data_IF_064876573160
#
_entry.id   IF_064876573160
#
_cell.length_a   1.000
_cell.length_b   1.000
_cell.length_c   1.000
_cell.angle_alpha   90.00
_cell.angle_beta   90.00
_cell.angle_gamma   90.00
#
_symmetry.space_group_name_H-M   'P 1'
#
loop_
_entity.id
_entity.type
_entity.pdbx_description
1 polymer ?
#
# COMPACT_ATOMS: atom_id res chain seq x y z
N UNK A 1 84.87 15.71 59.28
CA UNK A 1 84.59 14.54 59.76
C UNK A 1 82.68 14.96 60.20
N UNK A 2 81.60 13.68 59.75
CA UNK A 2 80.91 14.26 59.91
C UNK A 2 79.60 13.32 59.12
N UNK A 3 79.05 12.13 59.60
CA UNK A 3 77.99 11.08 59.39
C UNK A 3 77.13 11.44 58.30
N UNK A 4 76.69 10.55 57.56
CA UNK A 4 74.96 10.26 57.40
C UNK A 4 73.93 11.02 57.60
N UNK A 5 72.99 10.69 56.38
CA UNK A 5 71.62 10.27 56.17
C UNK A 5 71.09 10.45 54.67
N UNK A 6 70.60 8.90 54.80
CA UNK A 6 69.27 8.68 54.29
C UNK A 6 68.48 8.85 52.73
N UNK A 7 68.46 7.82 52.23
CA UNK A 7 67.14 7.69 50.84
C UNK A 7 66.04 8.17 51.53
N UNK A 8 65.25 8.89 50.72
CA UNK A 8 63.65 9.02 50.27
C UNK A 8 63.41 9.02 49.13
N UNK A 9 62.88 7.54 48.61
CA UNK A 9 62.16 7.45 47.58
C UNK A 9 60.47 7.51 47.51
N UNK A 10 60.11 8.70 46.39
CA UNK A 10 58.81 8.82 46.64
C UNK A 10 58.22 7.87 45.41
N UNK A 11 57.41 6.82 45.90
CA UNK A 11 56.40 6.18 45.31
C UNK A 11 55.37 7.03 44.42
N UNK A 12 55.03 7.45 43.10
CA UNK A 12 53.55 7.54 42.81
C UNK A 12 52.97 6.48 42.34
N UNK A 13 51.79 6.97 43.20
CA UNK A 13 50.67 5.53 42.91
C UNK A 13 49.83 5.82 41.92
N UNK A 14 50.03 5.20 40.93
CA UNK A 14 48.95 5.11 39.57
C UNK A 14 47.87 4.69 39.47
N UNK A 15 46.16 5.02 39.62
CA UNK A 15 45.40 4.42 39.85
C UNK A 15 45.31 4.05 38.29
N UNK A 16 45.06 2.89 38.15
CA UNK A 16 44.26 1.66 37.24
C UNK A 16 43.26 1.97 36.98
N UNK A 17 42.08 3.01 36.15
CA UNK A 17 40.91 3.34 36.02
C UNK A 17 40.65 1.64 35.02
N UNK A 18 40.44 0.45 35.85
CA UNK A 18 39.54 -0.46 34.62
C UNK A 18 38.22 0.01 34.38
N UNK A 19 37.74 0.93 33.21
CA UNK A 19 36.73 0.97 32.59
C UNK A 19 36.36 -0.22 31.34
N UNK A 20 35.69 -0.69 32.21
CA UNK A 20 34.57 -1.42 31.88
C UNK A 20 33.61 -0.88 30.86
N UNK A 21 34.01 -0.87 29.69
CA UNK A 21 32.57 -0.75 28.96
C UNK A 21 31.96 -2.31 28.38
N UNK A 22 30.95 -1.39 29.34
CA UNK A 22 29.69 -2.41 28.75
C UNK A 22 29.48 -2.17 27.16
N UNK A 23 29.91 -2.92 26.44
CA UNK A 23 29.43 -2.93 24.81
C UNK A 23 27.69 -3.80 24.82
N UNK A 24 26.80 -2.68 25.18
CA UNK A 24 25.63 -3.42 24.85
C UNK A 24 25.08 -3.88 23.20
N UNK A 25 25.49 -5.44 23.15
CA UNK A 25 25.68 -5.89 22.00
C UNK A 25 23.61 -5.79 21.89
N UNK A 26 22.90 -4.48 21.07
CA UNK A 26 21.96 -4.77 20.43
C UNK A 26 21.98 -5.97 19.48
N UNK A 27 22.05 -7.18 19.65
CA UNK A 27 21.04 -8.09 18.68
C UNK A 27 19.99 -8.11 18.71
N UNK A 28 19.54 -7.17 17.91
CA UNK A 28 17.78 -7.25 17.39
C UNK A 28 18.03 -8.44 16.62
N UNK A 29 17.08 -9.53 17.53
CA UNK A 29 16.98 -11.00 16.42
C UNK A 29 15.63 -10.31 15.28
N UNK A 30 15.95 -10.59 14.24
CA UNK A 30 14.76 -10.98 13.24
C UNK A 30 13.03 -11.31 14.05
N UNK A 31 12.21 -10.58 13.89
CA UNK A 31 11.20 -11.69 14.23
C UNK A 31 10.80 -12.47 13.32
N UNK A 32 9.85 -13.14 13.76
CA UNK A 32 9.15 -13.95 12.94
C UNK A 32 8.68 -13.86 11.73
N UNK A 33 7.54 -12.94 12.13
CA UNK A 33 7.28 -12.22 10.89
C UNK A 33 8.26 -11.78 9.63
N UNK A 34 9.28 -11.19 10.21
CA UNK A 34 10.03 -10.79 9.46
C UNK A 34 11.09 -11.66 8.64
N UNK A 35 11.13 -12.55 9.26
CA UNK A 35 11.94 -13.57 8.59
C UNK A 35 10.88 -14.42 7.71
N UNK A 36 9.55 -14.64 8.08
CA UNK A 36 8.47 -15.02 7.29
C UNK A 36 8.77 -14.55 5.68
N UNK A 37 8.26 -12.87 5.63
CA UNK A 37 8.01 -12.06 4.66
C UNK A 37 9.31 -12.13 3.63
N UNK A 38 10.93 -12.50 4.52
CA UNK A 38 11.59 -12.75 3.54
C UNK A 38 11.68 -13.94 2.68
N UNK A 39 11.72 -14.96 3.17
CA UNK A 39 10.91 -16.58 2.87
C UNK A 39 10.62 -16.67 1.97
N UNK A 40 9.44 -15.74 1.81
CA UNK A 40 8.17 -15.46 0.79
C UNK A 40 8.60 -14.66 -0.37
N UNK A 41 9.53 -13.50 -0.18
CA UNK A 41 10.28 -12.88 -1.10
C UNK A 41 11.14 -13.77 -1.98
N UNK A 42 12.12 -14.65 -1.04
CA UNK A 42 13.35 -14.63 -1.31
C UNK A 42 13.08 -16.15 -2.42
N UNK A 43 11.76 -16.70 -2.12
CA UNK A 43 11.45 -18.02 -3.15
C UNK A 43 11.03 -17.37 -4.83
N UNK A 44 10.78 -16.02 -5.38
CA UNK A 44 10.37 -15.73 -6.29
C UNK A 44 11.36 -14.62 -7.16
N UNK A 45 12.12 -13.66 -6.12
CA UNK A 45 12.57 -12.28 -6.16
C UNK A 45 13.97 -12.49 -6.18
N UNK A 46 14.64 -13.62 -5.49
CA UNK A 46 15.57 -13.67 -5.20
C UNK A 46 16.65 -14.18 -6.02
N UNK A 47 16.04 -15.03 -7.28
CA UNK A 47 16.62 -14.99 -8.29
C UNK A 47 16.65 -14.24 -9.36
N UNK A 48 16.10 -13.03 -9.15
CA UNK A 48 15.72 -11.83 -10.01
C UNK A 48 16.97 -10.90 -9.96
N UNK A 49 16.68 -10.89 -8.16
CA UNK A 49 17.90 -9.68 -7.86
C UNK A 49 19.35 -10.39 -8.27
N UNK A 50 19.50 -11.99 -7.66
CA UNK A 50 21.03 -12.24 -8.15
C UNK A 50 21.31 -12.05 -9.46
N UNK A 51 20.59 -11.84 -10.49
CA UNK A 51 20.49 -12.36 -12.20
C UNK A 51 20.74 -13.30 -11.92
N UNK A 52 20.09 -14.45 -11.77
CA UNK A 52 19.66 -15.90 -11.92
C UNK A 52 18.81 -16.20 -13.32
N UNK A 53 18.06 -15.07 -13.08
CA UNK A 53 16.81 -15.47 -14.65
C UNK A 53 16.58 -13.87 -14.81
N UNK A 54 16.09 -13.75 -15.98
CA UNK A 54 15.29 -12.21 -16.40
C UNK A 54 14.01 -12.38 -16.59
N UNK A 55 13.32 -11.65 -15.78
CA UNK A 55 11.92 -11.64 -15.58
C UNK A 55 11.13 -10.47 -14.87
N UNK A 56 10.42 -10.79 -15.17
CA UNK A 56 9.53 -9.18 -14.17
C UNK A 56 9.73 -9.66 -12.91
N UNK A 57 9.50 -8.98 -11.41
CA UNK A 57 9.66 -8.85 -10.06
C UNK A 57 7.89 -9.85 -9.83
N UNK A 58 8.01 -10.47 -9.15
CA UNK A 58 6.51 -10.65 -8.12
C UNK A 58 6.03 -9.96 -7.42
N UNK A 59 7.30 -9.22 -6.34
CA UNK A 59 7.05 -8.46 -5.35
C UNK A 59 7.57 -7.34 -5.41
N UNK A 60 8.37 -6.76 -5.98
CA UNK A 60 9.62 -6.14 -6.13
C UNK A 60 10.91 -6.33 -5.15
N UNK A 61 12.04 -5.39 -5.50
CA UNK A 61 12.95 -5.18 -4.66
C UNK A 61 12.98 -5.27 -3.06
N UNK A 62 13.87 -6.10 -2.13
CA UNK A 62 13.47 -5.89 -0.82
C UNK A 62 14.14 -4.94 -0.42
N UNK A 63 14.73 -4.06 -1.25
CA UNK A 63 15.62 -2.53 -0.46
C UNK A 63 14.79 -1.52 -0.76
N UNK A 64 13.85 -1.27 -1.34
CA UNK A 64 12.45 -0.44 -1.52
C UNK A 64 11.28 -1.10 -0.36
N UNK A 65 11.40 -2.26 0.29
CA UNK A 65 10.17 -3.22 1.17
C UNK A 65 10.06 -1.75 2.23
N UNK A 66 9.01 -1.88 2.55
CA UNK A 66 8.84 -0.71 3.91
C UNK A 66 7.58 -1.66 4.79
N UNK A 67 8.57 -1.94 6.19
CA UNK A 67 7.63 -2.75 7.22
C UNK A 67 6.34 -1.45 8.07
N UNK A 68 5.43 -2.21 8.32
CA UNK A 68 4.52 -1.24 8.80
C UNK A 68 3.54 -2.11 9.68
N UNK A 69 3.34 -0.98 11.03
CA UNK A 69 2.32 -1.74 11.95
C UNK A 69 0.68 -1.09 11.43
N UNK A 70 -0.08 -2.24 11.28
CA UNK A 70 -1.27 -1.88 10.92
C UNK A 70 -2.58 -2.06 11.90
N UNK A 71 -2.98 -1.35 12.49
CA UNK A 71 -4.65 -1.40 13.05
C UNK A 71 -5.01 -3.02 12.12
N UNK A 72 -5.46 -3.70 13.01
CA UNK A 72 -6.22 -5.00 12.66
C UNK A 72 -6.91 -5.53 13.84
N UNK A 73 -8.27 -5.13 13.95
CA UNK A 73 -8.89 -5.61 15.30
C UNK A 73 -9.22 -7.20 15.44
N UNK A 74 -8.76 -8.28 15.57
CA UNK A 74 -8.90 -9.62 15.30
C UNK A 74 -7.68 -9.77 15.77
N UNK A 75 -6.30 -8.87 15.43
CA UNK A 75 -4.93 -9.43 15.62
C UNK A 75 -4.60 -9.48 17.48
N UNK A 76 -3.50 -9.97 17.73
CA UNK A 76 -3.09 -10.35 19.29
C UNK A 76 -2.91 -8.75 19.83
N UNK A 77 -2.73 -8.03 19.30
CA UNK A 77 -2.77 -6.78 20.06
C UNK A 77 -3.54 -5.32 19.30
N UNK A 78 -4.33 -5.74 18.31
CA UNK A 78 -5.32 -4.66 17.70
C UNK A 78 -4.45 -4.67 16.32
N UNK A 79 -3.35 -5.05 15.92
CA UNK A 79 -2.21 -4.70 15.11
C UNK A 79 -1.76 -5.67 14.54
N UNK A 80 -1.48 -5.35 12.92
CA UNK A 80 -0.82 -6.84 12.47
C UNK A 80 0.61 -5.84 11.78
N UNK A 81 1.60 -7.26 11.51
CA UNK A 81 3.33 -6.50 11.01
C UNK A 81 1.99 -6.58 9.05
N UNK A 82 3.28 -5.57 8.62
CA UNK A 82 3.16 -5.80 6.78
C UNK A 82 4.37 -5.14 6.11
N UNK A 83 4.22 -5.75 4.91
CA UNK A 83 5.93 -5.11 4.05
C UNK A 83 4.95 -5.20 3.25
N UNK A 84 5.47 -3.73 2.89
CA UNK A 84 5.03 -2.94 1.28
C UNK A 84 6.46 -3.56 0.43
N UNK A 85 5.84 -3.62 -0.95
CA UNK A 85 6.62 -4.16 -2.04
C UNK A 85 5.57 -2.80 -3.14
N UNK A 86 6.45 -3.00 -4.40
CA UNK A 86 6.11 -2.31 -5.61
C UNK A 86 4.87 -2.53 -6.22
N UNK A 87 4.73 -4.04 -6.51
CA UNK A 87 3.78 -4.85 -6.57
C UNK A 87 2.86 -5.64 -5.78
N UNK A 88 2.52 -5.08 -4.28
CA UNK A 88 1.69 -6.21 -3.29
C UNK A 88 2.11 -5.16 -1.78
N UNK A 89 0.89 -6.26 -1.17
CA UNK A 89 1.72 -5.79 0.29
C UNK A 89 1.19 -7.10 1.22
N UNK A 90 2.26 -7.80 1.89
CA UNK A 90 2.50 -8.67 2.45
C UNK A 90 2.03 -8.59 3.92
N UNK A 91 1.07 -9.85 4.78
CA UNK A 91 0.87 -9.57 6.17
C UNK A 91 0.65 -10.62 6.69
N UNK A 92 0.75 -10.55 7.86
CA UNK A 92 0.85 -11.48 8.60
C UNK A 92 -0.47 -11.16 10.06
N UNK A 93 -1.45 -12.01 9.44
CA UNK A 93 -2.97 -11.90 10.15
C UNK A 93 -3.02 -12.74 11.65
N UNK A 94 -2.58 -13.81 11.36
CA UNK A 94 -2.61 -14.79 12.22
C UNK A 94 -1.22 -15.13 12.98
N UNK A 95 -0.48 -14.54 13.57
CA UNK A 95 1.01 -14.64 13.93
C UNK A 95 1.19 -15.70 14.92
N UNK A 96 0.18 -16.21 15.49
CA UNK A 96 -0.07 -17.72 16.01
C UNK A 96 -0.09 -19.30 15.13
N UNK A 97 -0.61 -18.76 13.85
CA UNK A 97 -0.69 -19.82 12.50
C UNK A 97 0.71 -20.86 12.10
N UNK A 98 0.48 -21.61 11.39
CA UNK A 98 1.99 -22.62 10.87
C UNK A 98 2.29 -21.65 10.12
N UNK A 99 3.80 -21.24 10.57
CA UNK A 99 4.87 -20.88 9.82
C UNK A 99 5.13 -21.69 8.62
N UNK A 100 4.84 -22.64 8.29
CA UNK A 100 5.18 -23.24 6.97
C UNK A 100 4.44 -23.28 6.21
N UNK A 101 2.78 -22.73 6.62
CA UNK A 101 1.96 -22.72 5.50
C UNK A 101 1.77 -21.95 4.51
N UNK A 102 2.42 -21.88 3.47
CA UNK A 102 1.71 -20.78 2.52
C UNK A 102 1.24 -19.93 2.94
N UNK A 103 -0.17 -19.86 3.35
CA UNK A 103 -0.79 -18.79 3.99
C UNK A 103 -0.36 -18.22 5.04
N UNK A 104 1.02 -18.26 6.11
CA UNK A 104 1.17 -17.57 6.94
C UNK A 104 1.68 -16.34 6.52
N UNK A 105 2.04 -16.09 5.51
CA UNK A 105 2.35 -14.73 4.91
C UNK A 105 1.03 -14.97 3.78
N UNK A 106 0.18 -13.51 3.73
CA UNK A 106 -0.97 -13.54 2.74
C UNK A 106 -0.59 -12.32 1.85
N UNK A 107 -1.50 -12.08 1.01
CA UNK A 107 -1.32 -10.25 0.53
C UNK A 107 -2.89 -9.82 0.80
N UNK A 108 -2.74 -8.74 1.17
CA UNK A 108 -4.06 -7.79 1.25
C UNK A 108 -4.90 -7.95 0.20
N UNK A 109 -5.90 -7.43 0.29
CA UNK A 109 -7.19 -7.51 -0.67
C UNK A 109 -7.05 -5.77 -1.50
N UNK A 110 -5.89 -5.89 -1.57
CA UNK A 110 -5.47 -4.89 -2.25
C UNK A 110 -6.53 -3.72 -3.54
N UNK A 111 -6.56 -4.57 -4.54
CA UNK A 111 -7.16 -4.14 -5.56
C UNK A 111 -8.74 -4.19 -4.98
N UNK A 112 -9.31 -4.79 -4.60
CA UNK A 112 -10.61 -5.21 -4.03
C UNK A 112 -10.90 -3.30 -3.10
N UNK A 113 -9.85 -3.61 -2.03
CA UNK A 113 -10.11 -2.12 -1.26
C UNK A 113 -10.17 -0.58 -1.99
N UNK A 114 -9.06 -0.50 -3.05
CA UNK A 114 -8.86 0.32 -4.05
C UNK A 114 -9.74 0.43 -4.86
N UNK A 115 -10.88 -0.44 -5.12
CA UNK A 115 -11.73 -0.26 -6.20
C UNK A 115 -13.10 -0.01 -5.62
N UNK A 116 -13.22 -0.70 -4.37
CA UNK A 116 -14.79 -0.20 -3.78
C UNK A 116 -14.80 0.82 -2.59
N UNK A 117 -13.06 0.83 -1.59
CA UNK A 117 -12.80 1.73 -1.13
C UNK A 117 -12.76 1.79 0.36
N UNK A 118 -13.03 -0.02 0.52
CA UNK A 118 -13.39 -0.61 1.64
C UNK A 118 -12.17 -0.70 2.13
N UNK A 119 -11.69 0.05 3.39
CA UNK A 119 -10.29 0.15 3.70
C UNK A 119 -10.80 -1.56 4.46
N UNK A 120 -9.52 -2.28 4.98
CA UNK A 120 -9.54 -3.58 5.63
C UNK A 120 -9.21 -2.89 7.21
N UNK A 121 -10.36 -3.24 8.32
CA UNK A 121 -9.66 -2.68 9.48
C UNK A 121 -9.50 -4.20 10.70
N UNK A 122 -10.64 -5.16 10.05
CA UNK A 122 -10.60 -6.46 10.75
C UNK A 122 -10.97 -7.18 9.63
N UNK A 123 -11.26 -8.49 9.98
CA UNK A 123 -12.09 -9.76 9.11
C UNK A 123 -13.24 -9.14 8.87
N UNK A 124 -14.33 -8.86 9.11
CA UNK A 124 -15.28 -8.05 8.93
C UNK A 124 -15.50 -6.50 9.28
N UNK A 125 -14.69 -6.03 9.11
CA UNK A 125 -14.47 -4.65 9.81
C UNK A 125 -13.75 -3.31 8.68
N UNK A 126 -14.44 -2.50 8.21
CA UNK A 126 -14.09 -1.57 7.25
C UNK A 126 -14.01 -0.49 7.61
N UNK A 127 -13.05 0.43 6.97
CA UNK A 127 -13.61 1.87 7.22
C UNK A 127 -14.05 2.51 5.46
N UNK A 128 -14.97 3.36 5.30
CA UNK A 128 -14.70 3.87 4.08
C UNK A 128 -14.26 5.19 3.89
N UNK A 129 -13.42 5.02 2.59
CA UNK A 129 -12.63 5.88 2.42
C UNK A 129 -12.14 6.68 0.49
N UNK A 130 -13.22 6.31 0.39
CA UNK A 130 -13.30 6.11 -1.47
C UNK A 130 -12.69 5.19 -1.95
N UNK A 131 -12.83 5.26 -3.03
CA UNK A 131 -12.01 4.52 -4.15
C UNK A 131 -11.11 5.06 -4.82
N UNK A 132 -9.95 4.69 -5.21
CA UNK A 132 -8.81 4.82 -5.71
C UNK A 132 -8.53 5.86 -7.40
N UNK A 133 -8.27 6.73 -7.54
CA UNK A 133 -8.18 7.63 -8.51
C UNK A 133 -7.22 7.29 -9.35
N UNK A 134 -6.64 6.16 -8.95
CA UNK A 134 -4.76 6.01 -9.76
C UNK A 134 -5.21 5.15 -10.70
N UNK A 135 -4.77 5.42 -11.63
CA UNK A 135 -3.94 4.24 -12.86
C UNK A 135 -3.80 3.00 -12.49
N UNK A 136 -4.75 1.78 -13.36
CA UNK A 136 -4.52 0.27 -12.73
C UNK A 136 -2.97 0.29 -13.49
N UNK A 137 -2.70 1.00 -14.53
CA UNK A 137 -1.62 0.46 -15.58
C UNK A 137 -1.20 1.71 -16.12
N UNK A 138 0.06 1.68 -16.46
CA UNK A 138 0.46 2.46 -17.34
C UNK A 138 1.45 3.45 -16.27
N UNK A 139 1.74 4.56 -17.63
CA UNK A 139 2.17 6.32 -16.32
C UNK A 139 0.99 6.68 -15.66
N UNK A 140 1.69 7.35 -14.39
CA UNK A 140 1.07 7.64 -13.87
C UNK A 140 -0.05 9.36 -14.00
N UNK A 141 0.82 9.42 -15.30
CA UNK A 141 0.14 11.04 -15.80
C UNK A 141 -0.68 11.09 -17.33
N UNK A 142 -0.79 9.37 -17.10
CA UNK A 142 -1.73 9.27 -18.41
C UNK A 142 -3.61 9.54 -18.63
N UNK A 143 -3.91 10.54 -19.02
CA UNK A 143 -4.93 10.87 -19.11
C UNK A 143 -6.24 9.86 -19.25
N UNK A 144 -6.24 8.72 -20.07
CA UNK A 144 -6.86 7.76 -20.27
C UNK A 144 -6.71 6.67 -19.53
N UNK A 145 -5.55 6.53 -19.04
CA UNK A 145 -5.95 4.83 -18.54
C UNK A 145 -7.02 4.47 -17.64
N UNK A 146 -7.28 3.34 -17.22
CA UNK A 146 -8.63 3.45 -16.22
C UNK A 146 -8.24 3.12 -14.68
N UNK A 147 -9.03 3.77 -13.71
CA UNK A 147 -8.52 3.98 -12.07
C UNK A 147 -9.27 2.68 -11.62
N UNK A 148 -8.85 2.63 -10.52
CA UNK A 148 -9.28 1.53 -9.66
C UNK A 148 -10.97 2.09 -9.14
N UNK A 149 -10.82 3.23 -9.22
CA UNK A 149 -12.35 3.45 -8.79
C UNK A 149 -13.50 3.34 -10.37
N UNK A 150 -12.77 3.40 -11.17
CA UNK A 150 -13.67 3.14 -12.56
C UNK A 150 -13.67 1.70 -13.24
N UNK A 151 -12.92 0.62 -12.19
CA UNK A 151 -13.36 -0.54 -12.49
C UNK A 151 -14.59 -1.43 -11.32
N UNK A 152 -15.06 -0.08 -10.42
CA UNK A 152 -16.68 -0.32 -9.80
C UNK A 152 -17.57 -0.70 -10.99
N UNK A 153 -17.71 0.51 -12.17
CA UNK A 153 -18.42 -0.02 -12.60
C UNK A 153 -18.28 -1.39 -13.71
N UNK A 154 -17.12 -2.15 -13.38
CA UNK A 154 -17.39 -4.14 -13.98
C UNK A 154 -17.24 -4.58 -13.10
N UNK A 155 -17.50 -4.94 -11.54
CA UNK A 155 -17.46 -5.03 -10.90
C UNK A 155 -18.72 -6.79 -11.20
N UNK A 156 -19.67 -6.01 -11.39
CA UNK A 156 -21.02 -7.48 -11.67
C UNK A 156 -21.51 -6.63 -12.95
N UNK A 157 -20.68 -7.46 -14.42
CA UNK A 157 -20.85 -7.44 -15.38
C UNK A 157 -21.59 -9.23 -15.47
N UNK A 158 -22.66 -9.05 -16.57
CA UNK A 158 -22.62 -10.63 -16.75
C UNK A 158 -21.56 -11.34 -17.57
N UNK A 159 -21.25 -12.59 -17.41
CA UNK A 159 -19.81 -13.66 -17.94
C UNK A 159 -19.83 -13.50 -19.48
N UNK A 160 -18.84 -13.22 -20.18
CA UNK A 160 -18.69 -13.72 -21.51
C UNK A 160 -19.24 -15.59 -21.89
N UNK A 161 -19.09 -15.74 -22.66
CA UNK A 161 -18.74 -17.24 -23.26
C UNK A 161 -17.01 -17.81 -22.70
N UNK A 162 -17.32 -19.00 -22.34
CA UNK A 162 -16.10 -19.48 -22.51
C UNK A 162 -15.58 -19.89 -23.86
N UNK A 163 -14.43 -19.58 -24.05
CA UNK A 163 -13.00 -19.27 -25.09
C UNK A 163 -13.62 -18.44 -25.87
N UNK A 164 -13.90 -17.04 -25.72
CA UNK A 164 -14.38 -16.06 -26.35
C UNK A 164 -12.89 -14.87 -26.26
N UNK A 165 -12.85 -14.83 -27.86
CA UNK A 165 -11.68 -13.85 -27.91
C UNK A 165 -12.02 -12.52 -27.21
N UNK A 166 -11.60 -12.10 -26.45
CA UNK A 166 -11.27 -11.08 -25.53
C UNK A 166 -10.92 -9.78 -26.30
N UNK A 167 -12.47 -9.22 -26.86
CA UNK A 167 -12.06 -7.68 -27.54
C UNK A 167 -12.50 -6.52 -26.73
N UNK A 168 -13.16 -6.41 -25.91
CA UNK A 168 -13.67 -5.25 -25.09
C UNK A 168 -12.66 -4.87 -24.76
N UNK A 169 -12.80 -3.00 -24.82
CA UNK A 169 -11.86 -2.26 -24.31
C UNK A 169 -12.17 -1.24 -23.28
N UNK A 170 -12.42 -1.20 -22.34
CA UNK A 170 -12.61 -0.20 -21.15
C UNK A 170 -11.66 1.27 -21.29
N UNK A 171 -12.20 2.31 -20.92
CA UNK A 171 -11.65 3.55 -21.13
C UNK A 171 -11.44 4.23 -19.57
N UNK A 172 -11.31 5.08 -19.55
CA UNK A 172 -10.61 5.77 -17.98
C UNK A 172 -11.73 6.08 -17.21
N UNK A 173 -13.33 6.27 -17.88
CA UNK A 173 -14.56 5.98 -16.69
C UNK A 173 -15.25 4.86 -16.51
N UNK A 174 -14.66 3.69 -17.13
CA UNK A 174 -15.16 2.35 -16.90
C UNK A 174 -16.08 1.84 -17.56
N UNK A 175 -16.20 2.73 -18.98
CA UNK A 175 -17.16 2.09 -20.39
C UNK A 175 -16.49 1.13 -20.85
N UNK A 176 -17.11 0.29 -21.27
CA UNK A 176 -16.71 -0.71 -21.74
C UNK A 176 -17.44 -0.55 -23.37
N UNK A 177 -16.25 -0.84 -24.44
CA UNK A 177 -16.85 -0.98 -25.87
C UNK A 177 -15.66 -1.96 -26.40
N UNK A 178 -16.37 -2.86 -27.91
CA UNK A 178 -15.74 -3.89 -28.42
C UNK A 178 -14.98 -2.69 -29.31
N UNK A 179 -13.76 -3.90 -29.47
CA UNK A 179 -13.16 -3.24 -30.27
C UNK A 179 -12.12 -4.55 -31.54
N UNK A 180 -13.25 -4.77 -32.47
CA UNK A 180 -13.18 -5.97 -33.60
C UNK A 180 -11.19 -6.35 -34.10
N UNK A 181 -10.38 -4.87 -34.16
CA UNK A 181 -9.14 -5.08 -34.20
C UNK A 181 -8.49 -6.03 -33.15
N UNK A 182 -8.73 -6.03 -31.98
CA UNK A 182 -7.92 -6.79 -31.03
C UNK A 182 -8.34 -8.15 -31.15
N UNK A 183 -8.89 -8.81 -32.04
CA UNK A 183 -8.95 -10.23 -32.87
C UNK A 183 -7.41 -10.78 -32.79
N UNK A 184 -6.44 -9.80 -33.24
CA UNK A 184 -5.31 -10.28 -33.93
C UNK A 184 -4.58 -11.00 -32.97
N UNK A 185 -5.07 -10.39 -31.17
CA UNK A 185 -4.31 -10.84 -30.20
C UNK A 185 -4.41 -12.06 -30.07
N UNK A 186 -5.43 -12.70 -30.37
CA UNK A 186 -6.04 -13.97 -30.15
C UNK A 186 -6.05 -14.01 -28.45
N UNK A 187 -6.39 -13.49 -27.34
CA UNK A 187 -6.67 -13.30 -25.98
C UNK A 187 -7.82 -14.12 -25.86
N UNK A 188 -8.15 -15.05 -25.12
CA UNK A 188 -9.36 -15.84 -24.52
C UNK A 188 -10.02 -15.70 -22.91
N UNK A 189 -11.08 -16.25 -22.77
CA UNK A 189 -10.97 -15.92 -21.62
C UNK A 189 -11.21 -17.75 -21.57
N UNK A 190 -10.47 -18.17 -20.40
CA UNK A 190 -10.26 -19.46 -19.90
C UNK A 190 -11.16 -20.21 -18.60
N UNK A 191 -10.42 -19.94 -17.64
CA UNK A 191 -10.34 -20.30 -16.05
C UNK A 191 -11.85 -20.13 -15.83
N UNK A 192 -12.67 -20.58 -15.33
CA UNK A 192 -14.00 -20.07 -14.71
C UNK A 192 -13.85 -20.50 -13.24
N UNK A 193 -14.21 -18.97 -12.84
CA UNK A 193 -13.41 -18.87 -10.75
C UNK A 193 -15.23 -18.65 -10.56
N UNK A 194 -15.60 -20.16 -9.95
CA UNK A 194 -16.93 -19.78 -9.21
C UNK A 194 -17.40 -18.74 -8.17
N UNK A 195 -16.10 -19.06 -7.37
CA UNK A 195 -16.48 -17.94 -5.87
C UNK A 195 -16.94 -16.97 -6.41
N UNK A 196 -16.30 -16.14 -7.37
CA UNK A 196 -16.52 -14.23 -7.42
C UNK A 196 -17.28 -14.35 -9.31
N UNK A 197 -17.28 -15.49 -9.73
CA UNK A 197 -18.35 -15.61 -10.51
C UNK A 197 -17.90 -14.97 -11.78
N UNK A 198 -16.63 -15.05 -12.28
CA UNK A 198 -15.89 -14.25 -12.98
C UNK A 198 -14.75 -15.27 -14.01
N UNK A 199 -14.24 -15.24 -15.48
CA UNK A 199 -13.09 -15.79 -15.85
C UNK A 199 -11.75 -15.43 -15.98
N UNK A 200 -10.78 -16.08 -15.78
CA UNK A 200 -9.47 -15.21 -16.00
C UNK A 200 -8.69 -15.67 -17.59
N UNK A 201 -8.89 -14.56 -18.15
CA UNK A 201 -8.02 -14.36 -19.39
C UNK A 201 -6.77 -15.25 -19.60
N UNK A 202 -6.48 -16.27 -20.70
CA UNK A 202 -5.37 -16.78 -20.93
C UNK A 202 -4.00 -17.05 -20.51
N UNK A 203 -3.83 -15.62 -20.83
CA UNK A 203 -2.28 -14.81 -20.75
C UNK A 203 -2.68 -15.21 -19.05
N UNK A 204 -3.16 -14.61 -18.46
CA UNK A 204 -3.43 -14.33 -17.11
C UNK A 204 -3.05 -15.93 -16.47
N UNK A 205 -4.16 -17.03 -16.73
CA UNK A 205 -4.08 -18.06 -16.48
C UNK A 205 -2.74 -18.84 -16.42
N UNK A 206 -2.16 -18.81 -18.04
CA UNK A 206 -0.86 -19.23 -18.26
C UNK A 206 0.14 -18.95 -17.39
N UNK A 207 0.76 -17.53 -16.84
CA UNK A 207 1.32 -16.96 -16.08
C UNK A 207 0.73 -17.68 -14.63
N UNK A 208 -0.34 -17.29 -14.17
CA UNK A 208 -0.58 -17.52 -12.78
C UNK A 208 -0.38 -19.69 -12.29
N UNK A 209 -0.51 -20.29 -13.41
CA UNK A 209 0.56 -21.59 -13.70
C UNK A 209 1.60 -21.65 -14.00
N UNK A 210 2.33 -20.95 -14.27
CA UNK A 210 4.01 -20.77 -14.54
C UNK A 210 4.97 -21.56 -13.77
N UNK A 211 6.18 -22.31 -14.13
CA UNK A 211 6.99 -22.63 -13.94
C UNK A 211 8.29 -21.65 -13.74
N UNK A 212 9.35 -21.75 -13.45
CA UNK A 212 10.32 -20.92 -13.09
C UNK A 212 11.40 -21.25 -12.45
N UNK A 213 12.56 -20.68 -12.51
CA UNK A 213 13.42 -20.64 -11.38
C UNK A 213 13.27 -19.44 -10.13
N UNK A 214 13.09 -20.58 -9.28
CA UNK A 214 13.35 -20.19 -7.78
C UNK A 214 13.65 -20.39 -6.58
N UNK A 215 13.38 -20.17 -5.07
CA UNK A 215 14.52 -20.15 -4.17
C UNK A 215 13.84 -21.17 -3.67
N UNK A 216 14.38 -23.01 -2.99
CA UNK A 216 13.72 -23.53 -2.13
C UNK A 216 14.14 -23.97 -1.88
N UNK A 217 14.23 -23.95 -0.19
CA UNK A 217 15.14 -25.24 0.44
C UNK A 217 16.37 -24.77 0.69
N UNK A 218 16.97 -23.81 0.15
CA UNK A 218 18.64 -23.01 0.46
C UNK A 218 19.06 -23.21 -1.53
N UNK A 219 18.17 -23.76 -2.07
CA UNK A 219 18.30 -24.02 -3.50
C UNK A 219 17.64 -23.34 -4.45
N UNK A 220 18.77 -22.90 -6.05
CA UNK A 220 17.93 -22.45 -6.79
C UNK A 220 17.08 -23.81 -7.71
N UNK A 221 15.87 -23.80 -7.93
CA UNK A 221 15.10 -24.65 -8.66
C UNK A 221 14.67 -24.78 -9.92
N UNK A 222 14.18 -25.05 -10.90
CA UNK A 222 12.97 -25.12 -11.37
C UNK A 222 11.49 -25.29 -10.94
N UNK A 223 11.09 -24.82 -10.75
CA UNK A 223 9.37 -25.01 -9.96
C UNK A 223 8.56 -23.92 -10.10
N UNK A 224 6.97 -24.36 -9.91
CA UNK A 224 5.86 -23.74 -10.22
C UNK A 224 6.22 -22.63 -9.18
N UNK A 225 5.87 -20.90 -10.23
CA UNK A 225 6.40 -19.45 -9.27
C UNK A 225 5.51 -19.29 -8.47
N UNK A 226 3.84 -20.26 -8.38
CA UNK A 226 3.02 -20.09 -8.03
C UNK A 226 2.41 -21.75 -7.23
N UNK A 227 2.58 -21.98 -5.86
CA UNK A 227 2.64 -22.97 -4.97
C UNK A 227 1.03 -23.57 -5.44
N UNK A 228 0.53 -21.99 -5.31
CA UNK A 228 -1.15 -21.94 -5.41
C UNK A 228 -1.52 -20.73 -6.54
N UNK A 229 -2.54 -21.25 -7.62
CA UNK A 229 -2.35 -19.66 -8.92
C UNK A 229 -3.05 -18.73 -8.40
N UNK A 230 -3.73 -18.84 -7.32
CA UNK A 230 -4.48 -17.20 -6.26
C UNK A 230 -3.77 -16.80 -5.24
N UNK A 231 -2.58 -17.37 -5.17
CA UNK A 231 -1.59 -17.16 -3.56
C UNK A 231 -1.22 -16.02 -3.66
N UNK A 232 -0.92 -14.93 -4.58
CA UNK A 232 -0.23 -13.57 -5.31
C UNK A 232 -1.58 -12.74 -5.64
N UNK A 233 -2.46 -13.36 -6.26
CA UNK A 233 -3.28 -12.79 -7.15
C UNK A 233 -4.86 -12.34 -6.14
N UNK A 234 -5.11 -13.62 -5.71
CA UNK A 234 -6.77 -14.11 -4.98
C UNK A 234 -7.57 -14.07 -6.40
N UNK A 235 -8.56 -14.20 -6.11
CA UNK A 235 -9.61 -14.62 -7.06
C UNK A 235 -9.74 -12.99 -8.36
N UNK A 236 -10.32 -13.55 -9.78
CA UNK A 236 -10.72 -12.48 -10.29
C UNK A 236 -11.79 -11.76 -9.75
N UNK A 237 -11.92 -10.57 -9.88
CA UNK A 237 -13.18 -9.54 -9.43
C UNK A 237 -13.52 -8.74 -10.89
N UNK A 238 -13.15 -8.60 -11.72
CA UNK A 238 -13.35 -8.08 -12.95
C UNK A 238 -13.42 -9.52 -14.03
N UNK A 239 -13.71 -8.92 -15.02
CA UNK A 239 -13.13 -9.74 -16.66
C UNK A 239 -11.88 -9.32 -17.01
N UNK A 240 -11.47 -9.97 -18.27
CA UNK A 240 -10.35 -9.13 -18.47
C UNK A 240 -10.78 -8.23 -19.64
N UNK A 241 -10.18 -6.93 -19.76
CA UNK A 241 -10.66 -5.74 -20.75
C UNK A 241 -8.96 -5.08 -21.50
N UNK A 242 -8.96 -5.07 -22.50
CA UNK A 242 -8.18 -3.85 -23.26
C UNK A 242 -8.28 -2.72 -23.07
N UNK A 243 -7.34 -2.02 -22.87
CA UNK A 243 -7.11 -0.21 -22.46
C UNK A 243 -5.73 0.03 -23.57
N UNK A 244 -5.94 1.33 -23.65
CA UNK A 244 -4.67 1.89 -24.57
C UNK A 244 -4.62 3.07 -23.39
N UNK A 245 -3.16 2.45 -23.23
CA UNK A 245 -2.41 3.10 -21.67
C UNK A 245 -1.16 3.77 -22.10
N UNK A 246 -0.51 4.84 -21.51
CA UNK A 246 0.37 5.29 -21.81
C UNK A 246 1.67 4.61 -21.34
N UNK A 247 2.56 4.03 -21.53
CA UNK A 247 3.88 3.17 -20.87
C UNK A 247 4.97 3.46 -21.58
N UNK A 248 5.82 4.11 -20.60
CA UNK A 248 7.13 5.02 -20.66
C UNK A 248 7.32 6.28 -22.09
N UNK A 249 5.90 6.76 -21.85
CA UNK A 249 5.35 8.20 -22.86
C UNK A 249 4.55 7.60 -24.27
N UNK A 250 4.52 6.04 -23.76
CA UNK A 250 4.07 5.71 -25.85
C UNK A 250 2.77 5.50 -25.06
N UNK A 251 1.27 5.51 -26.13
CA UNK A 251 0.33 4.76 -25.87
C UNK A 251 0.25 3.39 -26.48
N UNK A 252 0.10 2.19 -25.97
CA UNK A 252 -0.09 0.36 -25.88
C UNK A 252 -1.47 0.04 -25.54
N UNK A 253 -1.51 -0.98 -26.58
CA UNK A 253 -2.67 -1.77 -26.17
C UNK A 253 -2.07 -2.88 -24.92
N UNK A 254 -2.60 -2.52 -23.89
CA UNK A 254 -2.92 -3.31 -22.44
C UNK A 254 -3.52 -4.01 -22.16
N UNK A 255 -3.63 -5.43 -21.87
CA UNK A 255 -4.83 -6.16 -22.07
C UNK A 255 -4.63 -6.01 -20.12
N UNK A 256 -5.81 -5.81 -19.21
CA UNK A 256 -5.41 -5.80 -17.74
C UNK A 256 -6.72 -6.50 -17.42
N UNK A 257 -6.56 -7.10 -16.06
CA UNK A 257 -7.57 -8.21 -15.29
C UNK A 257 -7.38 -7.89 -13.69
N UNK A 258 -8.14 -7.40 -13.06
CA UNK A 258 -8.34 -7.41 -11.58
C UNK A 258 -9.02 -8.44 -11.09
N UNK A 259 -7.91 -9.19 -10.11
CA UNK A 259 -7.94 -9.78 -9.30
C UNK A 259 -8.26 -9.27 -7.48
N UNK A 260 -8.71 -9.92 -6.66
CA UNK A 260 -8.95 -9.32 -5.34
C UNK A 260 -7.67 -8.75 -4.87
N UNK A 261 -6.33 -9.12 -5.17
CA UNK A 261 -4.98 -8.74 -4.59
C UNK A 261 -4.41 -8.14 -5.71
N UNK A 262 -4.31 -7.91 -6.69
CA UNK A 262 -3.58 -7.25 -7.39
C UNK A 262 -4.24 -7.29 -9.01
N UNK A 263 -3.96 -6.20 -9.98
CA UNK A 263 -3.81 -6.35 -11.30
C UNK A 263 -3.38 -7.23 -12.18
N UNK A 264 -3.07 -7.66 -12.87
CA UNK A 264 -1.84 -8.29 -14.30
C UNK A 264 -2.54 -7.35 -15.56
N UNK A 265 -0.99 -6.99 -16.17
CA UNK A 265 -0.86 -6.86 -17.50
C UNK A 265 -0.63 -7.24 -18.12
N UNK A 266 -0.99 -7.66 -19.52
CA UNK A 266 -0.61 -8.09 -20.51
C UNK A 266 -0.17 -7.42 -21.58
N UNK A 267 1.06 -7.46 -22.10
CA UNK A 267 1.57 -7.01 -23.62
C UNK A 267 2.58 -7.69 -24.37
N UNK A 268 1.67 -7.95 -25.51
CA UNK A 268 1.80 -8.75 -26.45
C UNK A 268 3.24 -8.48 -26.80
N UNK A 269 3.52 -7.45 -27.11
CA UNK A 269 5.16 -7.01 -27.98
C UNK A 269 6.33 -6.75 -27.08
N UNK A 270 5.98 -7.18 -25.76
CA UNK A 270 6.87 -7.53 -24.57
C UNK A 270 8.02 -8.39 -24.79
N UNK A 271 9.07 -8.60 -24.29
CA UNK A 271 9.79 -9.79 -24.04
C UNK A 271 8.73 -11.18 -23.13
N UNK A 272 9.28 -12.12 -23.12
CA UNK A 272 8.37 -13.06 -23.11
C UNK A 272 8.42 -12.66 -21.40
N UNK A 273 9.89 -12.67 -20.93
CA UNK A 273 9.45 -12.55 -19.19
C UNK A 273 8.75 -11.07 -18.69
N UNK A 274 8.26 -10.35 -19.80
CA UNK A 274 7.58 -9.14 -18.94
C UNK A 274 6.50 -9.10 -19.86
N UNK A 275 5.77 -9.89 -20.87
CA UNK A 275 4.68 -10.07 -21.27
C UNK A 275 3.45 -10.24 -20.34
N UNK A 276 3.72 -10.74 -19.01
CA UNK A 276 3.04 -10.63 -18.39
C UNK A 276 3.49 -10.05 -16.95
N UNK A 277 2.67 -8.86 -16.29
CA UNK A 277 3.58 -8.10 -15.09
C UNK A 277 2.31 -8.34 -14.28
N UNK A 278 2.29 -7.57 -12.75
CA UNK A 278 1.60 -7.08 -12.07
C UNK A 278 1.82 -5.46 -12.09
N UNK A 279 0.89 -4.56 -11.96
CA UNK A 279 0.70 -3.49 -11.39
C UNK A 279 1.63 -3.22 -10.41
N UNK A 280 2.34 -1.55 -10.35
CA UNK A 280 2.65 -1.01 -9.25
C UNK A 280 1.60 -1.21 -7.90
N UNK A 281 0.43 -2.18 -7.37
CA UNK A 281 -0.12 -1.89 -7.10
C UNK A 281 -0.44 -1.90 -5.05
N UNK A 282 1.20 -2.31 -5.11
CA UNK A 282 1.31 -1.97 -3.32
C UNK A 282 2.18 -0.31 -2.72
N UNK A 283 2.61 -0.13 -4.10
CA UNK A 283 2.79 1.18 -3.80
C UNK A 283 1.38 2.32 -4.31
N UNK A 284 0.70 1.84 -5.23
CA UNK A 284 -0.50 2.55 -5.61
C UNK A 284 -1.35 2.58 -3.95
N UNK A 285 -1.83 1.58 -3.34
CA UNK A 285 -2.36 1.20 -1.89
C UNK A 285 -1.66 1.63 -0.96
N UNK A 286 -0.17 1.61 -0.38
CA UNK A 286 0.57 2.59 0.58
C UNK A 286 0.02 4.09 -0.01
N UNK A 287 -0.29 4.59 -0.86
CA UNK A 287 -0.46 6.10 -1.42
C UNK A 287 -1.80 6.10 -0.88
N UNK A 288 -2.75 5.60 -1.31
CA UNK A 288 -3.83 5.43 -1.14
C UNK A 288 -4.82 5.46 0.43
N UNK A 289 -3.62 4.48 0.73
CA UNK A 289 -4.32 4.34 2.57
C UNK A 289 -3.46 5.53 3.29
N UNK A 290 -2.27 5.84 3.45
CA UNK A 290 -0.97 6.67 3.51
C UNK A 290 -1.21 7.83 3.07
N UNK A 291 -1.07 7.74 1.88
CA UNK A 291 -0.22 9.22 1.03
C UNK A 291 -0.96 10.67 1.47
N UNK A 292 -1.94 10.52 1.86
CA UNK A 292 -2.82 11.85 2.23
C UNK A 292 -3.33 13.23 1.35
N UNK A 293 -3.60 12.25 -0.03
CA UNK A 293 -3.77 12.94 -1.06
C UNK A 293 -5.20 12.61 -1.43
N UNK A 294 -6.23 13.34 -0.23
CA UNK A 294 -6.99 13.81 -1.03
C UNK A 294 -8.28 12.06 -1.74
N UNK A 295 -8.07 11.35 -1.05
CA UNK A 295 -8.77 9.51 -1.39
C UNK A 295 -9.96 10.29 -1.38
N UNK A 296 -10.78 11.10 -0.78
CA UNK A 296 -12.67 11.36 -1.11
C UNK A 296 -12.54 12.37 -1.53
N UNK A 297 -11.80 13.38 -0.93
CA UNK A 297 -12.47 15.01 -1.18
C UNK A 297 -11.94 15.75 -2.47
N UNK A 298 -12.61 17.24 -2.53
CA UNK A 298 -12.07 17.95 -3.89
C UNK A 298 -11.74 19.54 -2.94
N UNK A 299 -10.98 19.37 -2.75
CA UNK A 299 -9.99 20.58 -2.56
C UNK A 299 -10.86 21.90 -2.73
N UNK A 300 -11.02 22.04 -4.11
CA UNK A 300 -12.08 23.24 -4.22
C UNK A 300 -13.33 23.46 -3.65
N UNK A 301 -13.73 22.02 -3.34
CA UNK A 301 -15.37 22.43 -2.87
C UNK A 301 -14.65 22.23 -1.31
N UNK A 302 -13.86 22.43 -1.06
CA UNK A 302 -13.42 22.41 0.07
C UNK A 302 -13.13 23.58 0.57
N UNK A 303 -12.71 23.89 -0.05
CA UNK A 303 -12.26 25.35 -0.14
C UNK A 303 -13.70 26.47 0.16
N UNK A 304 -14.74 26.07 -0.56
CA UNK A 304 -15.77 26.34 -0.62
C UNK A 304 -16.90 26.55 0.67
N UNK A 305 -16.43 25.33 1.04
CA UNK A 305 -17.03 24.81 2.55
C UNK A 305 -16.57 25.26 3.73
N UNK A 306 -15.45 25.83 3.11
CA UNK A 306 -14.13 26.47 4.65
C UNK A 306 -14.87 27.86 5.49
N UNK A 307 -15.87 28.58 4.84
CA UNK A 307 -16.44 29.65 5.24
C UNK A 307 -17.08 29.28 6.37
N UNK A 308 -17.70 27.93 6.63
CA UNK A 308 -17.73 27.20 7.68
C UNK A 308 -17.14 27.82 9.18
N UNK A 309 -15.99 27.55 8.56
CA UNK A 309 -14.44 27.36 9.51
C UNK A 309 -14.00 28.47 9.90
N UNK A 310 -13.93 29.44 8.90
CA UNK A 310 -12.92 30.94 9.18
C UNK A 310 -13.63 31.50 10.38
N UNK A 311 -14.72 31.41 11.04
CA UNK A 311 -14.68 32.63 11.95
C UNK A 311 -13.87 32.41 13.37
N UNK A 312 -13.21 30.63 13.37
CA UNK A 312 -12.35 30.52 14.55
C UNK A 312 -11.09 29.79 14.39
N UNK A 313 -10.97 29.93 12.75
CA UNK A 313 -9.78 29.46 12.32
C UNK A 313 -9.34 30.27 11.07
N UNK A 314 -8.09 30.68 11.64
CA UNK A 314 -7.01 31.51 10.60
C UNK A 314 -6.31 30.39 9.46
N UNK A 315 -5.73 30.70 8.29
CA UNK A 315 -5.32 30.27 7.33
C UNK A 315 -3.96 31.18 7.05
N UNK A 316 -3.55 31.95 7.82
CA UNK A 316 -2.35 32.97 7.37
C UNK A 316 -1.24 32.85 8.75
N UNK A 317 -1.65 31.75 9.24
CA UNK A 317 -0.56 31.80 10.82
C UNK A 317 -0.95 32.90 12.08
N UNK A 318 -2.03 33.48 11.63
CA UNK A 318 -2.30 34.37 12.88
C UNK A 318 -3.11 33.28 14.12
N UNK A 319 -2.99 33.56 15.41
CA UNK A 319 -4.04 33.21 16.49
C UNK A 319 -5.37 33.39 16.08
N UNK A 320 -6.36 32.83 16.58
CA UNK A 320 -8.14 32.68 16.63
C UNK A 320 -8.34 32.45 18.06
N UNK A 321 -9.67 32.36 17.85
CA UNK A 321 -10.87 31.49 18.89
C UNK A 321 -10.40 29.91 18.52
N UNK A 322 -10.01 29.11 17.43
CA UNK A 322 -9.31 28.20 17.28
C UNK A 322 -8.32 28.22 16.97
N UNK A 323 -7.18 27.13 16.68
CA UNK A 323 -5.82 26.93 15.85
C UNK A 323 -5.33 27.38 14.66
N UNK A 324 -4.34 27.91 14.27
CA UNK A 324 -4.02 28.09 12.68
C UNK A 324 -4.09 26.77 11.70
N UNK A 325 -4.95 26.91 10.57
CA UNK A 325 -4.89 25.31 10.02
C UNK A 325 -3.89 25.14 8.81
N UNK A 326 -3.25 26.75 8.77
CA UNK A 326 -1.78 26.80 7.83
C UNK A 326 -0.64 26.26 8.44
N UNK A 327 -0.22 24.72 7.23
CA UNK A 327 0.79 24.33 7.63
C UNK A 327 0.31 23.24 8.92
N UNK A 328 -0.82 23.02 9.11
CA UNK A 328 -1.33 21.64 10.11
C UNK A 328 -0.93 20.47 9.66
N UNK A 329 -0.93 19.94 8.43
CA UNK A 329 -1.19 18.56 8.20
C UNK A 329 0.65 18.23 8.18
N UNK A 330 0.45 17.07 9.11
CA UNK A 330 2.22 16.81 9.18
C UNK A 330 2.67 17.83 10.27
N UNK A 331 2.08 18.43 11.22
CA UNK A 331 3.17 19.37 12.22
C UNK A 331 2.69 18.43 13.43
N UNK A 332 3.28 18.74 14.24
CA UNK A 332 3.25 18.22 16.01
C UNK A 332 2.45 19.08 16.49
N UNK A 333 1.21 18.28 17.29
CA UNK A 333 -0.02 19.06 17.82
C UNK A 333 0.52 18.49 19.21
N UNK A 334 0.77 20.06 20.07
CA UNK A 334 -0.08 19.38 21.70
C UNK A 334 -1.55 19.16 22.46
N UNK A 335 -1.85 18.28 22.71
CA UNK A 335 -3.16 18.11 22.99
C UNK A 335 -3.29 18.81 24.63
N UNK A 336 -4.60 18.72 24.78
CA UNK A 336 -4.50 19.39 26.14
C UNK A 336 -4.50 18.52 27.43
N UNK A 337 -4.39 17.23 26.83
CA UNK A 337 -4.02 16.54 27.78
C UNK A 337 -2.73 16.04 28.00
N UNK A 338 -1.61 16.83 27.25
CA UNK A 338 -0.14 17.00 27.42
C UNK A 338 0.32 15.38 26.41
N UNK A 339 0.03 15.38 25.79
CA UNK A 339 -0.03 13.92 24.63
C UNK A 339 0.39 14.62 23.13
N UNK A 340 1.20 14.45 22.07
CA UNK A 340 1.72 14.76 21.49
C UNK A 340 1.76 13.85 20.32
N UNK A 341 1.10 14.68 19.30
CA UNK A 341 0.67 13.27 18.10
C UNK A 341 1.08 14.66 16.45
N UNK A 342 1.19 14.12 15.40
CA UNK A 342 1.77 13.86 13.80
C UNK A 342 0.08 14.48 13.42
N UNK A 343 -0.85 15.85 13.27
CA UNK A 343 -1.35 16.22 12.34
C UNK A 343 -1.59 15.24 10.75
N UNK A 344 -1.88 14.33 10.93
CA UNK A 344 -2.26 13.38 9.86
C UNK A 344 -4.02 13.43 9.25
N UNK A 345 -3.93 13.33 8.01
CA UNK A 345 -5.49 12.75 7.69
C UNK A 345 -6.60 12.43 8.70
N UNK A 346 -6.31 11.65 9.27
CA UNK A 346 -6.93 11.15 10.49
C UNK A 346 -7.83 11.93 11.71
N UNK A 347 -6.75 12.85 11.87
CA UNK A 347 -6.74 13.62 13.24
C UNK A 347 -7.14 14.78 12.21
N UNK A 348 -7.37 15.50 11.15
CA UNK A 348 -7.76 16.32 10.97
C UNK A 348 -9.51 16.12 10.41
N UNK A 349 -9.98 14.76 10.13
CA UNK A 349 -10.49 14.52 9.80
C UNK A 349 -11.99 14.30 11.20
N UNK A 350 -11.03 13.20 11.73
CA UNK A 350 -11.65 13.33 13.29
C UNK A 350 -11.94 14.81 14.32
N UNK A 351 -11.34 15.72 14.12
CA UNK A 351 -11.25 16.84 14.50
C UNK A 351 -12.47 17.10 14.31
N UNK A 352 -13.14 17.27 13.05
CA UNK A 352 -14.12 17.85 12.26
C UNK A 352 -14.90 17.03 12.63
N UNK A 353 -15.12 15.45 12.41
CA UNK A 353 -16.53 14.88 12.95
C UNK A 353 -17.00 14.50 14.37
N UNK A 354 -15.53 14.71 15.34
CA UNK A 354 -16.06 14.93 16.71
C UNK A 354 -14.66 15.77 17.40
N UNK A 355 -15.06 16.53 17.00
CA UNK A 355 -14.05 17.93 18.05
C UNK A 355 -14.10 17.99 18.91
N UNK A 356 -14.75 17.02 19.81
CA UNK A 356 -14.70 16.58 21.36
C UNK A 356 -13.66 16.05 21.60
N UNK A 357 -12.98 15.07 20.71
CA UNK A 357 -12.29 13.83 21.07
C UNK A 357 -10.70 14.24 21.60
N UNK A 358 -10.22 14.97 20.57
CA UNK A 358 -8.88 15.53 21.09
C UNK A 358 -8.25 16.58 20.87
N UNK A 359 -8.91 17.83 21.50
CA UNK A 359 -8.27 18.60 21.79
C UNK A 359 -6.99 19.62 21.91
N UNK A 360 -6.90 19.89 21.38
CA UNK A 360 -5.40 21.04 20.99
C UNK A 360 -5.06 22.49 22.41
N UNK A 361 -4.23 22.13 23.29
CA UNK A 361 -3.64 22.76 23.88
C UNK A 361 -3.63 23.89 23.49
N UNK A 362 -3.85 24.91 24.27
CA UNK A 362 -4.11 26.41 24.72
C UNK A 362 -5.31 26.99 24.37
N UNK A 363 -6.01 26.42 23.46
CA UNK A 363 -7.62 26.78 23.11
C UNK A 363 -8.80 25.98 24.03
N UNK A 364 -9.32 27.31 24.63
CA UNK A 364 -10.32 27.02 25.24
C UNK A 364 -11.82 27.09 25.06
N UNK A 365 -12.47 27.16 23.62
CA UNK A 365 -13.04 27.06 22.67
C UNK A 365 -13.56 26.16 22.14
N UNK A 366 -14.74 25.38 22.82
CA UNK A 366 -15.15 24.23 21.92
C UNK A 366 -15.48 24.42 20.58
N UNK A 367 -15.07 23.38 19.87
CA UNK A 367 -15.00 23.44 18.40
C UNK A 367 -16.67 23.25 18.11
N UNK A 368 -17.75 23.38 17.54
CA UNK A 368 -19.07 23.23 17.83
C UNK A 368 -18.61 22.00 16.24
N UNK A 369 -19.85 21.08 16.72
CA UNK A 369 -19.85 19.86 15.70
C UNK A 369 -21.15 20.44 14.65
N UNK A 370 -20.56 20.24 13.22
CA UNK A 370 -20.73 21.38 12.28
C UNK A 370 -21.77 19.85 10.69
N UNK A 371 -23.14 20.21 10.65
CA UNK A 371 -23.86 19.45 9.93
C UNK A 371 -23.23 19.10 8.73
N UNK A 372 -22.11 18.33 7.90
CA UNK A 372 -21.73 17.78 6.91
C UNK A 372 -21.81 16.13 6.71
N UNK A 373 -22.30 16.36 5.05
CA UNK A 373 -22.45 14.89 4.72
C UNK A 373 -20.86 14.46 4.65
N UNK A 374 -20.59 13.42 5.14
CA UNK A 374 -18.99 12.73 4.87
C UNK A 374 -18.21 12.81 3.69
N UNK A 375 -18.91 13.03 2.49
CA UNK A 375 -18.18 13.88 1.17
C UNK A 375 -17.59 15.47 1.42
N UNK A 376 -18.82 15.72 2.39
CA UNK A 376 -18.37 17.52 2.43
C UNK A 376 -16.92 17.48 3.67
N UNK A 377 -16.75 16.71 4.51
CA UNK A 377 -15.46 16.57 5.43
C UNK A 377 -14.81 16.30 4.78
N UNK A 378 -14.82 15.29 3.76
CA UNK A 378 -13.90 14.48 3.31
C UNK A 378 -12.89 15.82 1.86
N UNK A 379 -13.95 17.05 1.33
CA UNK A 379 -13.63 18.14 0.72
C UNK A 379 -12.78 19.06 1.56
N UNK A 380 -13.01 19.17 2.71
CA UNK A 380 -12.56 19.90 3.68
C UNK A 380 -11.79 19.93 4.10
N UNK A 381 -11.23 17.92 4.48
CA UNK A 381 -9.90 17.67 4.70
C UNK A 381 -8.80 17.71 3.69
N UNK A 382 -9.06 17.77 2.85
CA UNK A 382 -8.95 18.38 1.24
C UNK A 382 -8.13 19.36 1.32
N UNK A 383 -9.06 20.03 1.19
CA UNK A 383 -8.17 21.57 1.37
C UNK A 383 -7.11 21.89 2.91
N UNK A 384 -7.64 21.81 3.99
CA UNK A 384 -7.16 21.68 4.78
C UNK A 384 -5.56 21.58 4.55
N UNK A 385 -5.49 20.12 4.26
CA UNK A 385 -4.11 19.41 3.76
C UNK A 385 -3.31 20.46 2.98
N UNK A 386 -4.16 21.33 1.84
CA UNK A 386 -3.15 21.97 0.90
C UNK A 386 -2.74 23.30 1.66
N UNK A 387 -3.28 23.47 2.95
CA UNK A 387 -2.70 25.13 3.59
C UNK A 387 -1.45 24.80 3.69
N UNK A 388 -0.41 25.70 3.64
CA UNK A 388 0.71 25.77 3.78
C UNK A 388 1.39 26.78 5.20
#
# INVERSE_FOLDING_TARGET
MGLFKRRRTHVAATMLALSVAMTAVFSGGATAEADAFQRTWMRTDKPVADGQVGRTWMWGPMETAVEVTERYLEAPNGERQVMYFDKSRMEVTSPGGDPNSIWYVTNGLLVQEMVTGEMQMGNNSFDHVGAAQVNVAGDSDDPNGPTYAALANVLYVPLGFPEDVIISRIDRNGVVTDDPELTSYGVTAQEYVIDTNHRVASPFWGFMNSQGTVFENGQVVNAPLFENPYYATGYPITEAYWANVKVGGEYRDVLLQCFQRRCLTYTPGNDPGWQVEAGNVGQHYHQWRYGGDSAGGDPVSGEALFTKCQACHAIDGSSGLGPPLNGLYGSTVLLASGETLIADQAYIHESIVDPGAKRSAGYSVTMPTIPLTEQQVDDLVAYIITLE
#
